data_IF_864803198762
#
_entry.id   IF_864803198762
#
_cell.length_a   1.000
_cell.length_b   1.000
_cell.length_c   1.000
_cell.angle_alpha   90.00
_cell.angle_beta   90.00
_cell.angle_gamma   90.00
#
_symmetry.space_group_name_H-M   'P 1'
#
loop_
_entity.id
_entity.type
_entity.pdbx_description
1 polymer ?
#
# COMPACT_ATOMS: atom_id res chain seq x y z
N UNK A 1 31.22 0.02 -22.98
CA UNK A 1 31.60 0.22 -21.23
C UNK A 1 30.49 -0.87 -20.27
N UNK A 2 30.33 -1.83 -20.06
CA UNK A 2 28.90 -2.71 -19.33
C UNK A 2 29.38 -1.78 -17.57
N UNK A 3 28.05 -1.14 -17.36
CA UNK A 3 28.11 -0.31 -16.17
C UNK A 3 28.54 -1.67 -15.00
N UNK A 4 29.43 -2.20 -14.73
CA UNK A 4 29.54 -3.21 -14.41
C UNK A 4 31.10 -3.31 -13.24
N UNK A 5 31.31 -3.40 -12.14
CA UNK A 5 32.66 -3.83 -11.66
C UNK A 5 32.70 -5.13 -10.53
N UNK A 6 33.83 -5.36 -9.96
CA UNK A 6 33.89 -6.46 -10.11
C UNK A 6 33.36 -6.52 -8.14
N UNK A 7 32.43 -7.49 -7.49
CA UNK A 7 31.91 -7.88 -6.35
C UNK A 7 33.58 -7.70 -5.13
N UNK A 8 33.60 -7.38 -4.17
CA UNK A 8 34.96 -6.94 -3.45
C UNK A 8 34.53 -8.23 -2.81
N UNK A 9 36.50 -8.56 -2.65
CA UNK A 9 36.92 -9.76 -2.19
C UNK A 9 36.89 -10.51 -0.80
N UNK A 10 37.23 -9.21 -0.12
CA UNK A 10 37.11 -8.80 1.42
C UNK A 10 36.29 -7.91 1.89
N UNK A 11 36.02 -8.26 3.01
CA UNK A 11 35.02 -7.27 3.99
C UNK A 11 36.32 -6.62 4.47
N UNK A 12 35.70 -5.25 5.08
CA UNK A 12 35.98 -4.18 5.87
C UNK A 12 36.40 -4.74 7.08
N UNK A 13 37.13 -3.56 8.01
CA UNK A 13 37.01 -4.37 9.70
C UNK A 13 35.98 -3.24 10.08
N UNK A 14 34.95 -4.35 10.94
CA UNK A 14 34.03 -3.83 11.47
C UNK A 14 34.46 -3.03 12.16
N UNK A 15 33.72 -1.04 12.25
CA UNK A 15 33.43 -0.89 13.07
C UNK A 15 32.63 -0.90 14.79
N UNK A 16 31.52 -1.45 14.59
CA UNK A 16 30.88 -2.12 15.37
C UNK A 16 30.95 -3.11 16.31
N UNK A 17 32.45 -3.25 15.95
CA UNK A 17 33.29 -4.87 16.96
C UNK A 17 32.16 -6.36 16.21
N UNK A 18 32.36 -7.17 16.49
CA UNK A 18 31.89 -8.79 16.14
C UNK A 18 30.45 -8.79 16.11
N UNK A 19 30.08 -9.70 15.08
CA UNK A 19 29.11 -9.80 15.05
C UNK A 19 28.05 -10.18 16.40
N UNK A 20 26.73 -10.03 16.39
CA UNK A 20 26.42 -11.01 18.11
C UNK A 20 25.18 -11.33 17.96
N UNK A 21 24.06 -10.14 16.90
CA UNK A 21 22.96 -11.42 16.66
C UNK A 21 23.01 -12.38 16.27
N UNK A 22 21.95 -13.14 16.60
CA UNK A 22 21.24 -14.10 16.39
C UNK A 22 21.34 -14.27 15.00
N UNK A 23 19.84 -13.40 14.17
CA UNK A 23 20.34 -13.37 12.63
C UNK A 23 21.48 -12.47 12.16
N UNK A 24 21.54 -12.98 10.83
CA UNK A 24 22.84 -12.78 9.75
C UNK A 24 21.84 -13.48 8.30
N UNK A 25 22.12 -12.36 7.81
CA UNK A 25 20.83 -12.55 6.16
C UNK A 25 22.09 -12.81 4.95
N UNK A 26 21.83 -12.94 3.96
CA UNK A 26 22.32 -13.58 2.96
C UNK A 26 23.32 -12.21 2.39
N UNK A 27 23.21 -11.05 3.09
CA UNK A 27 24.34 -10.02 2.14
C UNK A 27 25.30 -10.20 2.88
N UNK A 28 26.37 -10.22 2.22
CA UNK A 28 28.10 -10.11 2.86
C UNK A 28 28.03 -8.82 3.74
N UNK A 29 28.66 -8.94 5.34
CA UNK A 29 29.00 -8.70 6.25
C UNK A 29 30.07 -7.40 5.71
N UNK A 30 29.95 -6.14 5.73
CA UNK A 30 31.07 -5.27 5.82
C UNK A 30 31.62 -5.41 4.83
N UNK A 31 30.76 -5.81 3.94
CA UNK A 31 31.71 -6.01 2.44
C UNK A 31 31.88 -4.69 1.27
N UNK A 32 30.80 -3.58 1.46
CA UNK A 32 30.73 -2.43 1.13
C UNK A 32 31.27 -1.26 2.07
N UNK A 33 31.35 -1.36 3.00
CA UNK A 33 31.73 -0.32 4.03
C UNK A 33 31.92 -1.24 5.53
N UNK A 34 33.19 -0.68 6.07
CA UNK A 34 33.39 -1.13 7.92
C UNK A 34 32.22 -0.51 8.71
N UNK A 35 31.27 0.40 8.27
CA UNK A 35 30.44 1.37 9.19
C UNK A 35 28.91 0.99 9.48
N UNK A 36 28.71 -0.08 7.81
CA UNK A 36 27.09 -0.63 7.27
C UNK A 36 26.98 -1.91 7.22
N UNK A 37 26.85 -3.04 8.18
CA UNK A 37 27.01 -4.70 7.79
C UNK A 37 26.22 -4.94 6.75
N UNK A 38 24.88 -4.85 6.63
CA UNK A 38 24.21 -5.32 5.24
C UNK A 38 23.66 -3.75 4.54
N UNK A 39 24.62 -2.98 3.75
CA UNK A 39 24.34 -1.96 3.12
C UNK A 39 22.88 -1.80 2.27
N UNK A 40 22.07 -2.76 1.49
CA UNK A 40 20.81 -3.06 1.40
C UNK A 40 20.01 -3.40 2.00
N UNK A 41 20.00 -4.06 3.08
CA UNK A 41 18.99 -4.57 3.99
C UNK A 41 19.08 -3.22 4.64
N UNK A 42 20.30 -2.59 5.13
CA UNK A 42 19.49 -0.91 5.71
C UNK A 42 19.11 -0.38 4.85
N UNK A 43 19.55 -0.23 3.78
CA UNK A 43 18.97 1.32 2.48
C UNK A 43 17.29 0.92 2.23
N UNK A 44 17.31 -0.62 2.07
CA UNK A 44 16.03 -0.95 1.49
C UNK A 44 14.69 -0.80 2.69
N UNK A 45 14.91 -0.65 3.91
CA UNK A 45 14.38 0.03 4.66
C UNK A 45 13.68 1.07 5.03
N UNK A 46 14.32 2.41 3.75
CA UNK A 46 14.09 3.76 3.27
C UNK A 46 12.07 3.05 3.07
N UNK A 47 11.82 2.05 2.30
CA UNK A 47 10.22 1.89 2.13
C UNK A 47 10.07 2.49 3.40
N UNK A 48 9.75 1.92 4.22
CA UNK A 48 9.17 2.02 5.63
C UNK A 48 9.02 3.76 5.71
N UNK A 49 9.85 4.18 5.79
CA UNK A 49 9.65 5.47 6.48
C UNK A 49 9.25 6.75 5.30
N UNK A 50 9.37 6.54 4.08
CA UNK A 50 9.01 6.87 2.92
C UNK A 50 6.93 6.31 2.87
N UNK A 51 6.85 4.80 3.00
CA UNK A 51 5.38 4.98 3.21
C UNK A 51 4.83 5.67 4.43
N UNK A 52 5.36 5.40 5.72
CA UNK A 52 5.38 6.48 6.83
C UNK A 52 4.99 7.77 7.00
N UNK A 53 5.81 8.41 6.12
CA UNK A 53 5.68 9.90 5.45
C UNK A 53 4.97 9.91 5.12
N UNK A 54 4.32 9.50 3.87
CA UNK A 54 3.29 10.08 3.35
C UNK A 54 1.34 9.58 4.03
N UNK A 55 1.65 8.82 4.69
CA UNK A 55 0.73 8.35 5.30
C UNK A 55 0.20 9.38 6.82
N UNK A 56 1.31 10.00 7.38
CA UNK A 56 1.17 10.88 8.59
C UNK A 56 1.22 12.14 7.40
N UNK A 57 1.83 12.44 6.64
CA UNK A 57 1.70 13.87 5.66
C UNK A 57 -0.10 13.67 5.05
N UNK A 58 -0.62 12.59 4.84
CA UNK A 58 -1.91 12.79 4.44
C UNK A 58 -2.96 12.69 5.59
N UNK A 59 -2.62 12.81 6.72
CA UNK A 59 -3.26 12.96 7.80
C UNK A 59 -3.08 14.27 8.57
N UNK A 60 -2.38 15.04 7.86
CA UNK A 60 -2.18 16.69 8.54
C UNK A 60 -3.62 17.13 8.73
N UNK A 61 -4.17 17.30 7.95
CA UNK A 61 -5.53 18.05 8.67
C UNK A 61 -6.98 17.68 9.06
N UNK A 62 -6.19 16.20 9.52
CA UNK A 62 -7.50 15.67 10.32
C UNK A 62 -7.25 15.95 11.84
N UNK A 63 -8.65 16.29 12.20
CA UNK A 63 -8.62 16.66 13.57
C UNK A 63 -8.23 15.53 14.68
N UNK A 64 -8.03 14.02 14.44
CA UNK A 64 -7.83 12.94 14.84
C UNK A 64 -6.79 12.32 14.40
N UNK A 65 -5.88 13.40 13.59
CA UNK A 65 -4.22 12.86 13.54
C UNK A 65 -3.66 12.35 14.22
N UNK A 66 -3.49 12.01 15.07
CA UNK A 66 -2.66 11.80 16.35
C UNK A 66 -3.44 10.14 16.34
N UNK A 67 -4.11 9.57 16.73
CA UNK A 67 -4.77 8.28 16.94
C UNK A 67 -4.27 7.75 15.20
N UNK A 68 -4.87 8.00 13.67
CA UNK A 68 -4.63 7.86 12.67
C UNK A 68 -3.27 7.48 12.61
N UNK A 69 -2.40 8.39 12.88
CA UNK A 69 -0.55 8.48 12.58
C UNK A 69 -0.17 7.26 13.59
N UNK A 70 -0.65 6.76 14.50
CA UNK A 70 0.07 5.85 15.48
C UNK A 70 0.53 4.43 14.76
N UNK A 71 -0.39 3.72 13.25
CA UNK A 71 0.25 2.46 13.03
C UNK A 71 1.44 3.38 11.85
N UNK A 72 1.65 4.39 11.48
CA UNK A 72 2.36 4.59 10.72
C UNK A 72 3.76 5.19 11.59
N UNK A 73 3.78 5.57 12.50
CA UNK A 73 4.63 5.95 13.55
C UNK A 73 5.12 4.03 13.86
N UNK A 74 4.29 3.02 13.72
CA UNK A 74 4.48 1.83 13.86
C UNK A 74 5.25 1.46 13.14
N UNK A 75 5.24 1.72 11.65
CA UNK A 75 5.85 1.42 10.93
C UNK A 75 7.39 1.99 10.62
N UNK A 76 7.32 3.58 10.92
CA UNK A 76 8.63 4.04 10.82
C UNK A 76 9.24 3.49 11.94
N UNK A 77 9.05 3.39 12.85
CA UNK A 77 9.88 2.42 13.89
C UNK A 77 10.17 1.02 13.70
N UNK A 78 9.84 0.62 12.96
CA UNK A 78 9.78 -0.74 12.36
C UNK A 78 11.35 -0.35 11.13
N UNK A 79 11.09 0.60 10.33
CA UNK A 79 12.33 0.93 9.24
C UNK A 79 13.68 1.83 10.28
N UNK A 80 13.39 2.29 11.22
CA UNK A 80 14.05 2.66 11.71
C UNK A 80 15.45 1.49 12.88
N UNK A 81 14.13 1.01 13.34
CA UNK A 81 14.86 -0.58 14.12
C UNK A 81 15.68 -1.05 13.34
N UNK A 82 15.31 -1.78 12.07
CA UNK A 82 16.22 -2.66 11.20
C UNK A 82 16.81 -2.06 10.50
N UNK A 83 16.82 -0.28 10.37
CA UNK A 83 18.64 0.05 9.59
C UNK A 83 19.27 -0.07 10.74
N UNK A 84 19.31 0.19 11.87
CA UNK A 84 20.55 0.11 12.62
C UNK A 84 20.26 -1.53 13.08
N UNK A 85 19.86 -2.46 13.35
CA UNK A 85 19.96 -3.75 13.16
C UNK A 85 20.96 -3.82 11.70
N UNK A 86 20.64 -4.05 10.40
CA UNK A 86 21.25 -4.42 9.67
C UNK A 86 22.71 -3.70 9.39
N UNK A 87 22.69 -2.37 10.00
CA UNK A 87 23.59 -1.52 9.72
C UNK A 87 24.85 -1.65 11.13
N UNK A 88 24.14 -2.67 12.02
CA UNK A 88 25.15 -3.14 13.32
C UNK A 88 25.41 -4.65 13.46
N UNK A 89 24.65 -5.44 13.27
CA UNK A 89 24.24 -7.00 13.58
C UNK A 89 24.78 -7.17 15.19
N UNK A 90 24.02 -6.19 15.91
CA UNK A 90 24.25 -6.64 17.02
C UNK A 90 22.47 -7.29 17.98
N UNK A 91 23.07 -8.30 19.22
CA UNK A 91 21.69 -8.55 19.70
C UNK A 91 20.21 -7.76 20.27
N UNK A 92 20.91 -6.47 20.57
CA UNK A 92 20.30 -5.72 20.51
C UNK A 92 19.21 -4.53 20.08
N UNK A 93 20.25 -4.54 18.93
CA UNK A 93 19.34 -3.98 18.24
C UNK A 93 18.85 -4.55 17.25
N UNK A 94 18.96 -5.88 17.10
CA UNK A 94 17.66 -7.10 16.87
C UNK A 94 16.64 -7.30 18.07
N UNK A 95 16.83 -7.08 18.79
CA UNK A 95 15.85 -7.00 19.53
C UNK A 95 14.86 -5.36 18.94
N UNK A 96 15.82 -4.57 19.20
CA UNK A 96 14.98 -3.73 18.23
C UNK A 96 14.07 -3.53 17.09
N UNK A 97 14.36 -4.21 16.18
CA UNK A 97 14.05 -4.16 14.83
C UNK A 97 13.04 -5.54 15.09
N UNK A 98 13.02 -6.58 15.71
CA UNK A 98 11.98 -7.91 16.37
C UNK A 98 10.47 -6.87 17.14
N UNK A 99 11.21 -6.43 18.08
CA UNK A 99 9.88 -6.06 18.73
C UNK A 99 9.47 -4.69 18.47
N UNK A 100 9.92 -3.88 17.36
CA UNK A 100 9.06 -2.83 16.64
C UNK A 100 8.18 -3.31 15.64
N UNK A 101 8.57 -4.55 15.03
CA UNK A 101 7.50 -5.25 14.62
C UNK A 101 6.18 -5.54 14.91
N UNK A 102 6.15 -6.10 16.60
CA UNK A 102 5.30 -6.52 17.43
C UNK A 102 4.38 -5.77 17.93
N UNK A 103 5.53 -4.32 18.19
CA UNK A 103 4.58 -3.41 18.90
C UNK A 103 3.73 -2.56 17.26
N UNK A 104 4.57 -2.67 16.22
CA UNK A 104 3.63 -1.58 14.90
C UNK A 104 2.36 -2.52 14.72
N UNK A 105 2.40 -4.16 14.50
CA UNK A 105 1.18 -4.60 14.34
C UNK A 105 -0.02 -4.70 15.55
N UNK A 106 0.56 -4.36 16.64
CA UNK A 106 -0.36 -5.18 17.85
C UNK A 106 -1.01 -3.52 17.89
N UNK A 107 -0.58 -2.40 17.32
CA UNK A 107 -1.19 -1.16 17.37
C UNK A 107 -2.62 -1.31 16.39
N UNK A 108 -2.17 -2.26 15.12
CA UNK A 108 -3.03 -2.33 14.27
C UNK A 108 -4.25 -3.26 14.60
N UNK A 109 -3.65 -4.43 15.10
CA UNK A 109 -4.43 -5.38 15.55
C UNK A 109 -5.63 -4.62 16.56
N UNK A 110 -4.91 -4.06 17.52
CA UNK A 110 -5.94 -3.22 18.24
C UNK A 110 -6.81 -1.93 17.82
N UNK A 111 -6.26 -1.53 17.03
CA UNK A 111 -7.62 -0.64 16.13
C UNK A 111 -8.65 -1.65 15.08
N UNK A 112 -8.36 -2.72 14.63
CA UNK A 112 -9.28 -3.81 13.85
C UNK A 112 -10.34 -4.27 14.92
N UNK A 113 -9.78 -4.67 15.63
CA UNK A 113 -11.03 -5.03 16.72
C UNK A 113 -11.29 -4.16 17.84
N UNK A 114 -11.50 -2.65 17.63
CA UNK A 114 -11.92 -1.57 18.85
C UNK A 114 -12.41 -0.36 18.29
N UNK A 115 -12.34 -0.45 17.16
CA UNK A 115 -12.67 0.91 16.31
C UNK A 115 -14.05 1.46 16.67
N UNK A 116 -15.03 0.19 16.56
CA UNK A 116 -16.33 0.34 16.51
C UNK A 116 -17.14 0.01 18.13
N UNK A 117 -16.25 0.02 19.06
CA UNK A 117 -16.19 -0.46 20.60
C UNK A 117 -16.39 0.90 21.59
N UNK A 118 -16.74 0.63 22.77
CA UNK A 118 -16.86 1.32 24.00
C UNK A 118 -15.84 1.97 24.45
N UNK A 119 -15.27 2.86 24.95
CA UNK A 119 -14.06 3.58 25.84
C UNK A 119 -13.50 2.19 26.17
N UNK A 120 -14.23 2.03 27.42
CA UNK A 120 -13.94 0.68 28.31
C UNK A 120 -13.24 -0.73 27.73
N UNK A 121 -14.13 -1.34 26.52
CA UNK A 121 -13.77 -2.19 26.21
C UNK A 121 -12.05 -1.69 25.12
N UNK A 122 -12.09 -0.90 24.59
CA UNK A 122 -10.88 -0.23 23.44
C UNK A 122 -9.49 -0.09 24.77
N UNK A 123 -10.00 0.15 26.22
CA UNK A 123 -8.70 0.77 26.85
C UNK A 123 -8.24 -1.09 27.64
N UNK A 124 -9.46 -1.47 28.02
CA UNK A 124 -8.76 -3.30 28.95
C UNK A 124 -8.25 -4.20 27.36
N UNK A 125 -8.56 -3.94 26.32
CA UNK A 125 -7.83 -4.66 25.41
C UNK A 125 -6.77 -4.31 24.69
N UNK A 126 -6.54 -3.05 25.60
CA UNK A 126 -5.28 -2.26 24.81
C UNK A 126 -4.12 -2.63 26.20
N UNK A 127 -4.85 -2.55 27.40
CA UNK A 127 -4.25 -3.45 28.35
C UNK A 127 -3.54 -4.60 28.12
N UNK A 128 -4.73 -5.21 28.17
CA UNK A 128 -4.10 -6.90 27.93
C UNK A 128 -3.35 -7.26 26.66
N UNK A 129 -3.67 -6.54 25.48
CA UNK A 129 -2.24 -6.62 24.35
C UNK A 129 -1.02 -6.36 25.19
N UNK A 130 -0.82 -4.98 25.88
CA UNK A 130 -0.15 -4.21 26.23
C UNK A 130 0.68 -5.24 27.20
N UNK A 131 -0.15 -6.11 27.66
CA UNK A 131 0.74 -6.70 29.18
C UNK A 131 1.18 -8.43 28.30
N UNK A 132 0.47 -8.92 27.25
CA UNK A 132 0.87 -10.11 26.20
C UNK A 132 2.37 -9.73 25.84
N UNK A 133 2.44 -8.64 25.15
CA UNK A 133 3.43 -7.86 24.21
C UNK A 133 4.75 -8.41 25.54
N UNK A 134 4.46 -7.51 26.56
CA UNK A 134 5.67 -6.88 27.40
C UNK A 134 5.66 -8.51 27.64
N UNK A 135 5.22 -9.33 28.13
CA UNK A 135 5.99 -10.63 28.78
C UNK A 135 6.37 -11.20 27.12
N UNK A 136 5.50 -11.23 26.35
CA UNK A 136 6.53 -12.02 25.23
C UNK A 136 8.04 -11.50 24.90
N UNK A 137 7.61 -10.01 24.53
CA UNK A 137 8.88 -9.79 24.26
C UNK A 137 10.14 -9.69 25.22
N UNK A 138 9.61 -9.73 26.89
CA UNK A 138 10.83 -10.13 27.97
C UNK A 138 11.04 -11.64 27.55
N UNK A 139 10.22 -12.57 27.15
CA UNK A 139 10.70 -13.66 27.32
C UNK A 139 11.69 -14.10 25.85
N UNK A 140 11.52 -13.03 24.32
CA UNK A 140 12.21 -13.24 23.41
C UNK A 140 13.39 -12.53 23.49
N UNK A 141 13.82 -11.56 24.46
CA UNK A 141 14.96 -10.91 24.60
C UNK A 141 15.90 -11.77 25.48
N UNK A 142 15.12 -12.47 26.46
CA UNK A 142 15.77 -13.40 27.37
C UNK A 142 16.61 -14.76 26.69
N UNK A 143 15.71 -15.41 25.35
CA UNK A 143 15.69 -16.82 24.69
C UNK A 143 16.41 -16.11 23.74
N UNK A 144 16.77 -14.89 23.31
CA UNK A 144 17.10 -14.80 21.71
C UNK A 144 16.96 -15.56 20.75
N UNK A 145 15.32 -16.17 20.69
CA UNK A 145 14.78 -17.30 19.94
C UNK A 145 14.24 -16.50 19.01
N UNK A 146 14.38 -16.96 17.33
CA UNK A 146 13.81 -15.89 16.70
C UNK A 146 12.45 -16.97 16.23
N UNK A 147 12.28 -18.21 16.58
CA UNK A 147 11.04 -19.10 15.93
C UNK A 147 9.67 -18.62 16.62
N UNK A 148 9.94 -18.17 17.80
CA UNK A 148 8.47 -17.90 18.12
C UNK A 148 8.04 -16.37 17.65
N UNK A 149 8.76 -15.51 17.56
CA UNK A 149 9.11 -14.30 17.34
C UNK A 149 8.13 -14.25 15.82
N UNK A 150 8.27 -15.08 14.88
CA UNK A 150 8.05 -14.91 13.38
C UNK A 150 6.97 -15.60 13.48
N UNK A 151 6.31 -16.79 14.54
CA UNK A 151 5.26 -17.82 14.46
C UNK A 151 4.47 -16.51 14.88
N UNK A 152 4.22 -15.64 16.16
CA UNK A 152 3.15 -14.79 16.43
C UNK A 152 3.31 -13.71 15.64
N UNK A 153 4.53 -12.72 15.12
CA UNK A 153 4.47 -12.17 13.74
C UNK A 153 2.95 -12.43 12.99
N UNK A 154 3.07 -13.99 12.21
CA UNK A 154 2.66 -14.48 11.57
C UNK A 154 1.12 -14.73 11.78
N UNK A 155 1.16 -14.85 12.89
CA UNK A 155 -0.62 -15.36 13.56
C UNK A 155 -1.00 -14.16 13.47
N UNK A 156 -0.71 -13.07 14.22
CA UNK A 156 -1.08 -11.69 13.97
C UNK A 156 -1.44 -11.22 12.96
N UNK A 157 -0.19 -11.07 12.00
CA UNK A 157 -0.86 -10.32 10.61
C UNK A 157 -1.98 -11.23 10.37
N UNK A 158 -2.18 -12.28 10.24
CA UNK A 158 -2.92 -13.43 9.77
C UNK A 158 -4.57 -12.88 10.36
N UNK A 159 -4.87 -12.70 11.40
CA UNK A 159 -5.62 -12.26 12.22
C UNK A 159 -6.30 -11.13 11.67
N UNK A 160 -5.37 -9.89 11.67
CA UNK A 160 -5.25 -8.50 11.16
C UNK A 160 -6.39 -8.40 9.96
N UNK A 161 -5.36 -9.38 8.79
CA UNK A 161 -6.09 -9.85 7.75
C UNK A 161 -7.26 -10.27 7.22
N UNK A 162 -7.81 -11.68 8.08
CA UNK A 162 -9.42 -11.93 8.04
C UNK A 162 -9.85 -11.06 8.72
N UNK A 163 -9.79 -10.54 10.03
CA UNK A 163 -10.51 -9.29 10.52
C UNK A 163 -10.72 -8.36 9.27
N UNK A 164 -10.08 -7.46 8.55
CA UNK A 164 -10.23 -6.41 7.72
C UNK A 164 -10.98 -7.33 6.87
N UNK A 165 -10.95 -8.02 6.31
CA UNK A 165 -11.84 -8.80 5.34
C UNK A 165 -13.05 -8.65 5.82
N UNK A 166 -13.47 -9.13 7.17
CA UNK A 166 -14.98 -9.07 7.89
C UNK A 166 -15.21 -7.51 8.28
N UNK A 167 -14.47 -6.96 8.11
CA UNK A 167 -14.89 -5.56 8.10
C UNK A 167 -15.24 -4.69 6.88
N UNK A 168 -14.16 -5.13 5.67
CA UNK A 168 -15.21 -4.44 4.56
C UNK A 168 -16.48 -5.39 4.03
N UNK A 169 -16.70 -6.70 4.04
CA UNK A 169 -17.88 -7.24 4.55
C UNK A 169 -19.48 -6.39 4.82
N UNK A 170 -19.04 -5.76 6.27
CA UNK A 170 -19.69 -5.31 6.94
C UNK A 170 -19.71 -3.96 6.78
N UNK A 171 -18.65 -3.04 6.66
CA UNK A 171 -19.26 -1.78 6.39
C UNK A 171 -19.09 -1.40 5.00
N UNK A 172 -18.71 -2.01 4.08
CA UNK A 172 -18.85 -1.73 2.56
C UNK A 172 -20.46 -1.70 1.74
N UNK A 173 -21.05 -1.19 1.43
CA UNK A 173 -22.47 -1.62 0.75
C UNK A 173 -22.47 -1.53 -0.57
N UNK A 174 -22.05 -0.51 -1.04
CA UNK A 174 -21.80 -0.22 -2.57
C UNK A 174 -20.62 -1.48 -3.14
N UNK A 175 -21.73 -2.63 -4.57
CA UNK A 175 -20.64 -3.22 -4.32
C UNK A 175 -19.63 -3.03 -5.55
N UNK A 176 -19.33 -1.69 -6.29
CA UNK A 176 -18.29 -1.59 -6.70
C UNK A 176 -17.55 -1.04 -6.09
N UNK A 177 -17.06 -0.12 -4.63
CA UNK A 177 -16.41 0.40 -3.81
C UNK A 177 -16.17 -0.88 -3.09
N UNK A 178 -16.89 -2.45 -3.04
CA UNK A 178 -16.39 -3.42 -2.02
C UNK A 178 -15.46 -3.98 -2.79
N UNK A 179 -15.76 -3.97 -4.03
CA UNK A 179 -14.94 -4.94 -5.00
C UNK A 179 -13.49 -4.45 -4.97
N UNK A 180 -13.20 -3.10 -5.47
CA UNK A 180 -12.24 -2.17 -4.92
C UNK A 180 -11.59 -1.91 -4.02
N UNK A 181 -12.33 -1.99 -2.99
CA UNK A 181 -11.60 -2.32 -1.64
C UNK A 181 -10.71 -4.14 -1.00
N UNK A 182 -11.88 -4.78 -1.86
CA UNK A 182 -11.44 -6.29 -1.36
C UNK A 182 -10.05 -6.69 -1.86
N UNK A 183 -10.01 -6.11 -3.50
CA UNK A 183 -8.90 -6.14 -4.80
C UNK A 183 -7.55 -5.71 -3.96
N UNK A 184 -7.93 -4.71 -3.29
CA UNK A 184 -6.86 -3.52 -2.75
C UNK A 184 -6.12 -4.60 -1.37
N UNK A 185 -7.19 -4.83 -0.68
CA UNK A 185 -6.62 -6.35 0.54
C UNK A 185 -6.22 -7.33 -0.04
N UNK A 186 -6.24 -7.69 -1.04
CA UNK A 186 -6.23 -9.02 -1.60
C UNK A 186 -4.38 -8.87 -2.11
N UNK A 187 -4.44 -7.74 -3.09
CA UNK A 187 -2.98 -7.50 -3.35
C UNK A 187 -2.28 -6.89 -2.36
N UNK A 188 -2.46 -6.10 -1.30
CA UNK A 188 -1.82 -6.11 -0.06
C UNK A 188 -0.86 -7.57 0.61
N UNK A 189 -2.17 -8.13 0.41
CA UNK A 189 -1.78 -9.49 0.54
C UNK A 189 -0.87 -10.49 0.04
N UNK A 190 -0.65 -10.63 -1.31
CA UNK A 190 -0.38 -11.15 -2.43
C UNK A 190 1.24 -10.20 -2.16
N UNK A 191 1.58 -9.53 -2.36
CA UNK A 191 2.80 -8.42 -2.04
C UNK A 191 3.41 -8.88 -0.73
N UNK A 192 3.03 -8.48 0.56
CA UNK A 192 3.20 -9.32 1.58
C UNK A 192 3.43 -10.15 1.68
N UNK A 193 3.05 -11.61 0.92
CA UNK A 193 3.56 -13.21 1.23
C UNK A 193 4.65 -13.70 0.30
N UNK A 194 4.55 -12.56 -0.42
CA UNK A 194 5.71 -12.09 -2.05
C UNK A 194 6.88 -12.32 -1.21
N UNK A 195 7.02 -11.35 -0.20
CA UNK A 195 8.12 -10.88 0.42
C UNK A 195 8.62 -12.27 1.53
N UNK A 196 7.51 -12.45 1.83
CA UNK A 196 7.49 -13.89 2.46
C UNK A 196 8.71 -14.93 2.04
N UNK A 197 8.03 -14.97 1.03
CA UNK A 197 8.16 -15.95 0.13
C UNK A 197 9.96 -15.76 -0.32
N UNK A 198 10.25 -14.59 -0.63
CA UNK A 198 11.61 -14.31 -1.08
C UNK A 198 12.09 -14.29 0.31
N UNK A 199 12.31 -13.86 0.91
CA UNK A 199 12.37 -14.24 2.35
C UNK A 199 13.33 -15.37 3.46
N UNK A 200 11.78 -16.72 2.60
CA UNK A 200 12.47 -17.71 3.16
C UNK A 200 13.33 -18.30 1.84
N UNK A 201 13.42 -17.90 0.42
CA UNK A 201 14.59 -18.35 -0.57
C UNK A 201 15.91 -17.54 -0.19
N UNK A 202 16.00 -16.39 0.41
CA UNK A 202 17.36 -15.99 1.11
C UNK A 202 18.17 -16.75 1.65
N UNK A 203 16.95 -16.94 3.11
CA UNK A 203 17.82 -17.87 4.19
C UNK A 203 18.32 -19.26 3.49
N UNK A 204 16.82 -19.98 3.06
CA UNK A 204 17.66 -21.28 2.01
C UNK A 204 18.81 -21.82 1.13
N UNK A 205 18.58 -20.48 0.24
CA UNK A 205 20.14 -20.49 -0.92
C UNK A 205 21.12 -19.47 -0.69
N UNK A 206 20.78 -19.49 0.39
CA UNK A 206 22.23 -18.09 0.69
C UNK A 206 23.73 -18.44 0.16
N UNK A 207 24.23 -19.36 0.12
CA UNK A 207 25.89 -19.87 -0.51
C UNK A 207 25.71 -19.72 -1.74
N UNK A 208 24.38 -19.96 -2.61
CA UNK A 208 24.38 -19.91 -3.83
C UNK A 208 24.07 -18.54 -4.29
N UNK A 209 23.52 -17.88 -3.61
CA UNK A 209 23.22 -16.18 -3.60
C UNK A 209 24.37 -15.84 -3.33
N UNK A 210 24.90 -15.77 -2.60
CA UNK A 210 26.78 -15.22 -2.39
C UNK A 210 27.27 -15.21 -3.47
N UNK A 211 27.11 -16.67 -4.15
CA UNK A 211 28.17 -17.18 -5.36
C UNK A 211 27.68 -16.16 -6.61
N UNK A 212 26.36 -16.15 -6.83
CA UNK A 212 25.71 -15.27 -7.77
C UNK A 212 26.11 -14.35 -7.41
N UNK A 213 25.82 -13.16 -6.46
CA UNK A 213 26.53 -12.16 -6.43
C UNK A 213 27.69 -11.48 -6.61
N UNK A 214 28.83 -12.44 -6.18
CA UNK A 214 29.87 -12.18 -6.63
C UNK A 214 30.44 -12.58 -8.11
N UNK A 215 29.61 -13.42 -9.44
CA UNK A 215 29.87 -13.57 -10.62
C UNK A 215 28.94 -12.22 -11.39
N UNK A 216 28.28 -12.06 -10.69
CA UNK A 216 27.63 -11.28 -11.78
C UNK A 216 28.09 -9.88 -11.45
N UNK A 217 28.50 -9.10 -10.44
CA UNK A 217 29.34 -7.98 -10.14
C UNK A 217 28.23 -6.82 -9.46
N UNK A 218 29.34 -5.88 -9.34
CA UNK A 218 28.00 -4.75 -8.75
C UNK A 218 27.87 -4.08 -9.93
N UNK A 219 26.59 -3.02 -9.91
CA UNK A 219 26.17 -2.53 -8.91
C UNK A 219 24.79 -3.88 -8.99
N UNK A 220 24.80 -4.87 -9.84
CA UNK A 220 23.33 -5.84 -10.34
C UNK A 220 23.26 -6.80 -9.72
N UNK A 221 24.44 -7.27 -8.67
CA UNK A 221 24.38 -8.02 -7.56
C UNK A 221 23.40 -7.59 -6.82
N UNK A 222 23.07 -6.34 -6.60
CA UNK A 222 21.65 -5.46 -5.52
C UNK A 222 20.28 -6.15 -6.01
N UNK A 223 20.43 -6.88 -6.99
CA UNK A 223 18.93 -7.52 -7.52
C UNK A 223 19.20 -8.53 -6.70
N UNK A 224 20.32 -9.03 -6.53
CA UNK A 224 20.18 -10.60 -5.47
C UNK A 224 20.33 -10.43 -3.95
N UNK A 225 20.41 -9.91 -3.43
CA UNK A 225 19.85 -9.07 -2.02
C UNK A 225 18.22 -9.31 -1.49
N UNK A 226 17.85 -10.84 -1.46
CA UNK A 226 16.74 -11.25 -1.34
C UNK A 226 15.84 -10.46 0.26
N UNK A 227 16.65 -10.70 0.67
CA UNK A 227 16.75 -9.53 2.03
C UNK A 227 16.02 -8.42 1.77
N UNK A 228 16.63 -7.47 1.09
CA UNK A 228 16.35 -6.05 0.53
C UNK A 228 15.17 -5.98 -0.05
N UNK A 229 14.73 -6.59 -0.99
CA UNK A 229 13.34 -7.04 -1.04
C UNK A 229 12.54 -7.44 -0.68
N UNK A 230 12.39 -8.18 0.56
CA UNK A 230 11.70 -8.56 1.74
C UNK A 230 10.78 -7.41 2.25
N UNK A 231 12.28 -6.22 2.67
CA UNK A 231 11.15 -4.93 3.25
C UNK A 231 11.17 -4.01 2.31
N UNK A 232 10.68 -4.30 0.91
CA UNK A 232 10.27 -3.53 -0.13
C UNK A 232 8.93 -4.05 -0.32
N UNK A 233 8.64 -5.22 -0.29
CA UNK A 233 7.43 -6.30 -0.21
C UNK A 233 6.70 -6.02 1.28
N UNK A 234 7.03 -6.25 1.82
CA UNK A 234 6.71 -5.78 3.55
C UNK A 234 6.26 -4.70 3.52
N UNK A 235 7.19 -4.14 3.58
CA UNK A 235 7.19 -2.24 3.95
C UNK A 235 5.87 -1.70 2.86
N UNK A 236 5.70 -2.23 1.42
CA UNK A 236 4.81 -1.99 0.70
C UNK A 236 2.84 -2.50 1.08
N UNK A 237 3.31 -3.65 1.43
CA UNK A 237 2.23 -4.40 2.32
C UNK A 237 1.56 -4.33 3.08
N UNK A 238 2.52 -3.59 4.72
CA UNK A 238 2.09 -3.09 5.43
C UNK A 238 1.09 -1.69 5.50
N UNK A 239 1.87 -0.61 5.00
CA UNK A 239 1.27 0.04 4.12
C UNK A 239 -0.27 0.36 3.81
N UNK A 240 -0.39 -1.25 2.84
CA UNK A 240 -1.48 -1.17 2.23
C UNK A 240 -2.38 -1.32 3.60
N UNK A 241 -1.83 -2.44 4.02
CA UNK A 241 -3.21 -2.49 5.33
C UNK A 241 -3.19 -1.51 6.00
N UNK A 242 -2.48 -0.91 6.63
CA UNK A 242 -2.62 0.06 7.54
C UNK A 242 -3.29 1.37 7.05
N UNK A 243 -3.48 1.67 5.67
CA UNK A 243 -4.15 2.36 4.93
C UNK A 243 -5.47 2.13 4.76
N UNK A 244 -5.62 0.83 4.49
CA UNK A 244 -7.00 0.23 4.13
C UNK A 244 -7.46 0.25 5.32
N UNK A 245 -7.05 0.42 6.24
CA UNK A 245 -7.76 -0.20 8.24
C UNK A 245 -7.91 0.84 8.63
N UNK A 246 -7.16 2.35 8.30
CA UNK A 246 -7.48 3.85 8.45
C UNK A 246 -8.83 4.24 7.86
N UNK A 247 -8.94 3.48 6.75
CA UNK A 247 -9.87 4.06 5.44
C UNK A 247 -11.68 3.33 5.87
N UNK A 248 -11.21 1.94 6.32
CA UNK A 248 -12.36 1.22 6.96
C UNK A 248 -13.13 1.70 8.02
N UNK A 249 -11.71 2.04 9.20
CA UNK A 249 -12.17 2.68 10.43
C UNK A 249 -12.72 3.89 10.53
N UNK A 250 -12.93 4.86 10.03
CA UNK A 250 -13.12 5.92 9.65
C UNK A 250 -15.03 6.55 9.13
N UNK A 251 -15.04 7.72 8.84
CA UNK A 251 -16.72 7.98 8.58
C UNK A 251 -16.21 8.00 7.30
N UNK A 252 -14.89 7.83 6.27
CA UNK A 252 -15.09 7.41 4.94
C UNK A 252 -15.20 5.70 4.37
N UNK A 253 -15.42 5.03 5.30
CA UNK A 253 -15.93 3.86 4.71
C UNK A 253 -16.98 3.47 3.74
N UNK A 254 -16.62 3.51 2.84
CA UNK A 254 -17.49 3.25 1.66
C UNK A 254 -18.09 4.44 0.63
N UNK A 255 -17.26 5.38 0.47
CA UNK A 255 -16.81 6.36 -0.30
C UNK A 255 -15.72 5.98 -1.36
N UNK A 256 -15.43 6.69 -2.38
CA UNK A 256 -14.40 6.16 -3.93
C UNK A 256 -13.19 6.35 -2.73
N UNK A 257 -12.41 5.66 -3.19
CA UNK A 257 -11.18 5.42 -2.80
C UNK A 257 -10.14 6.53 -3.57
N UNK A 258 -10.27 6.70 -5.01
CA UNK A 258 -9.70 8.17 -5.34
C UNK A 258 -7.94 7.93 -4.93
N UNK A 259 -7.43 9.21 -5.15
CA UNK A 259 -5.83 9.32 -4.72
C UNK A 259 -5.15 9.45 -3.57
N UNK A 260 -5.68 8.60 -2.83
CA UNK A 260 -5.44 8.62 -1.08
C UNK A 260 -4.37 8.02 -0.85
N UNK A 261 -3.81 7.20 -1.72
CA UNK A 261 -2.90 6.15 -1.68
C UNK A 261 -1.26 6.77 -1.95
N UNK A 262 -0.34 6.02 -1.67
CA UNK A 262 1.00 6.29 -2.52
C UNK A 262 0.66 4.90 -3.67
N UNK A 263 1.63 5.12 -4.61
CA UNK A 263 2.39 4.50 -5.21
C UNK A 263 2.96 3.44 -4.73
N UNK A 264 2.98 2.27 -4.96
CA UNK A 264 2.14 2.64 -6.22
C UNK A 264 0.40 1.25 -5.76
N UNK A 265 0.20 1.95 -4.66
CA UNK A 265 -1.35 1.57 -3.96
C UNK A 265 -2.27 2.04 -5.06
N UNK A 266 -2.32 3.95 -5.36
CA UNK A 266 -2.54 4.79 -6.01
C UNK A 266 -2.80 3.99 -7.80
N UNK A 267 -1.74 3.33 -8.55
CA UNK A 267 -2.12 2.56 -9.32
C UNK A 267 -2.94 1.52 -9.58
N UNK A 268 -2.76 0.49 -8.51
CA UNK A 268 -3.82 -0.23 -8.26
C UNK A 268 -5.46 -0.14 -8.21
N UNK A 269 -5.55 1.04 -7.78
CA UNK A 269 -6.69 1.38 -8.20
C UNK A 269 -7.15 2.48 -8.83
N UNK A 270 -6.49 3.19 -9.57
CA UNK A 270 -6.53 4.40 -10.75
C UNK A 270 -6.37 3.57 -11.81
N UNK A 271 -5.38 2.30 -12.27
CA UNK A 271 -5.08 2.27 -13.28
C UNK A 271 -6.73 1.71 -14.11
N UNK A 272 -7.74 1.45 -12.92
CA UNK A 272 -9.37 1.03 -13.74
C UNK A 272 -10.01 2.01 -13.45
N UNK A 273 -9.93 3.03 -13.09
CA UNK A 273 -10.62 4.84 -13.55
C UNK A 273 -10.45 5.06 -14.92
N UNK A 274 -9.16 4.66 -15.42
CA UNK A 274 -9.07 5.25 -16.80
C UNK A 274 -9.95 3.88 -17.60
N UNK A 275 -10.12 2.49 -17.40
CA UNK A 275 -10.66 1.73 -18.46
C UNK A 275 -11.87 1.56 -18.20
N UNK A 276 -12.79 2.13 -16.89
CA UNK A 276 -14.27 2.28 -16.87
C UNK A 276 -15.04 3.78 -18.04
N UNK A 277 -13.75 4.35 -17.95
CA UNK A 277 -13.98 5.69 -19.04
C UNK A 277 -14.39 5.27 -20.38
N UNK A 278 -13.66 4.32 -20.83
CA UNK A 278 -13.76 3.72 -21.83
C UNK A 278 -14.75 2.77 -22.32
N UNK A 279 -14.70 2.02 -21.00
CA UNK A 279 -16.43 1.00 -21.74
C UNK A 279 -17.57 1.69 -20.99
N UNK A 280 -17.54 2.83 -20.49
CA UNK A 280 -18.97 3.65 -20.49
C UNK A 280 -18.79 4.84 -22.12
N UNK A 281 -18.32 5.04 -22.58
CA UNK A 281 -18.11 5.39 -24.20
C UNK A 281 -18.41 4.55 -25.11
N UNK A 282 -18.49 2.81 -25.18
CA UNK A 282 -18.23 1.82 -25.44
C UNK A 282 -19.52 1.03 -26.07
N UNK A 283 -21.21 1.37 -24.97
CA UNK A 283 -21.46 0.33 -25.14
C UNK A 283 -23.12 1.33 -25.36
N UNK A 284 -23.51 2.30 -26.56
CA UNK A 284 -24.66 2.61 -27.07
C UNK A 284 -25.44 2.55 -27.94
N UNK A 285 -25.72 0.71 -28.33
CA UNK A 285 -26.71 0.43 -28.85
C UNK A 285 -27.89 -0.19 -28.40
N UNK A 286 -28.71 0.37 -28.13
CA UNK A 286 -29.92 0.13 -27.62
C UNK A 286 -30.85 0.25 -28.42
N UNK A 287 -31.38 -1.38 -29.54
CA UNK A 287 -32.16 -1.35 -30.63
C UNK A 287 -33.95 -1.64 -29.66
N UNK A 288 -34.65 -0.56 -29.14
CA UNK A 288 -35.90 -0.41 -28.71
C UNK A 288 -36.86 -0.36 -29.89
N UNK A 289 -37.53 -1.06 -30.60
CA UNK A 289 -38.68 -1.49 -31.00
C UNK A 289 -40.14 -1.52 -29.75
N UNK A 290 -40.59 -0.35 -30.11
CA UNK A 290 -42.28 -0.25 -28.98
C UNK A 290 -42.87 0.62 -29.63
N UNK A 291 -44.04 -0.67 -30.32
CA UNK A 291 -45.09 -0.56 -31.26
C UNK A 291 -46.40 0.60 -30.52
N UNK A 292 -46.88 1.47 -31.12
CA UNK A 292 -47.58 2.40 -30.97
C UNK A 292 -48.87 1.65 -30.88
N UNK A 293 -50.21 1.52 -29.75
CA UNK A 293 -51.57 1.75 -30.00
C UNK A 293 -52.49 2.30 -28.83
N UNK A 294 -53.19 3.36 -29.01
CA UNK A 294 -53.70 4.32 -28.47
C UNK A 294 -54.46 4.25 -27.62
N UNK A 295 -55.01 5.15 -26.65
CA UNK A 295 -56.29 5.87 -26.30
C UNK A 295 -55.97 6.65 -25.43
N UNK A 296 -57.09 7.59 -26.02
CA UNK A 296 -57.02 9.02 -25.72
C UNK A 296 -57.74 9.24 -24.20
N UNK A 297 -57.15 9.65 -23.34
CA UNK A 297 -57.81 10.29 -21.99
C UNK A 297 -57.59 12.53 -21.96
N UNK A 298 -58.25 13.00 -22.11
CA UNK A 298 -58.35 14.79 -22.09
C UNK A 298 -58.54 15.09 -20.62
N UNK A 299 -56.93 15.70 -20.41
CA UNK A 299 -57.75 16.81 -19.09
C UNK A 299 -56.69 18.31 -19.23
N UNK A 300 -57.62 18.82 -19.09
CA UNK A 300 -57.14 20.27 -19.50
C UNK A 300 -57.22 21.06 -17.80
N UNK A 301 -55.63 21.61 -18.11
CA UNK A 301 -55.67 23.00 -17.39
C UNK A 301 -54.74 24.06 -17.32
N UNK A 302 -54.82 25.26 -17.65
CA UNK A 302 -53.57 26.01 -17.94
C UNK A 302 -52.46 26.21 -16.82
N UNK A 303 -51.45 26.53 -17.76
CA UNK A 303 -49.99 27.37 -16.83
C UNK A 303 -48.97 27.87 -17.99
N UNK A 304 -49.14 29.48 -18.39
CA UNK A 304 -48.00 29.95 -19.05
C UNK A 304 -46.82 29.86 -18.77
N UNK A 305 -46.19 29.28 -20.04
CA UNK A 305 -44.94 29.80 -20.34
C UNK A 305 -44.82 30.67 -21.52
N UNK A 306 -44.09 31.83 -20.91
CA UNK A 306 -43.30 32.08 -21.79
C UNK A 306 -42.15 32.45 -21.99
N UNK A 307 -42.02 31.70 -23.70
CA UNK A 307 -40.65 31.30 -24.14
C UNK A 307 -39.65 32.52 -24.93
N UNK A 308 -38.97 32.79 -24.73
CA UNK A 308 -38.19 33.57 -25.78
C UNK A 308 -37.08 32.66 -26.67
N UNK A 309 -36.95 32.30 -27.36
CA UNK A 309 -36.30 31.46 -28.32
C UNK A 309 -35.50 32.65 -29.37
N UNK A 310 -34.26 32.69 -29.40
CA UNK A 310 -33.25 32.91 -30.00
C UNK A 310 -32.59 31.66 -30.83
N UNK A 311 -32.80 31.39 -32.13
CA UNK A 311 -32.51 30.46 -33.29
C UNK A 311 -31.62 31.00 -34.28
N UNK A 312 -30.48 30.54 -34.08
CA UNK A 312 -29.77 30.68 -34.97
C UNK A 312 -29.39 29.47 -36.61
N UNK A 313 -30.09 30.86 -37.85
CA UNK A 313 -30.04 29.88 -38.92
C UNK A 313 -28.80 29.72 -39.71
N UNK A 314 -28.24 28.92 -39.98
CA UNK A 314 -27.62 29.18 -41.58
C UNK A 314 -27.87 28.51 -42.69
N UNK A 315 -28.02 29.35 -43.47
CA UNK A 315 -28.89 28.86 -44.65
C UNK A 315 -27.45 28.52 -45.90
N UNK A 316 -27.84 27.55 -46.65
CA UNK A 316 -27.46 26.99 -47.82
C UNK A 316 -28.34 27.26 -48.80
N UNK A 317 -27.67 28.43 -49.82
CA UNK A 317 -28.13 28.64 -51.11
C UNK A 317 -27.41 27.85 -51.89
N UNK A 318 -28.32 27.57 -53.37
CA UNK A 318 -28.15 26.91 -54.74
C UNK A 318 -27.98 28.19 -55.37
N UNK A 319 -27.16 28.03 -56.31
CA UNK A 319 -26.99 28.63 -57.64
C UNK A 319 -27.25 28.06 -58.49
N UNK A 320 -28.16 28.96 -59.53
CA UNK A 320 -28.41 28.83 -60.63
C UNK A 320 -28.18 30.32 -61.58
N UNK A 321 -27.73 30.63 -62.36
CA UNK A 321 -27.72 31.54 -63.58
C UNK A 321 -28.59 32.92 -64.21
N UNK A 322 -28.61 33.92 -64.40
CA UNK A 322 -29.22 34.31 -65.80
C UNK A 322 -28.46 35.72 -65.66
N UNK A 323 -27.99 36.24 -66.77
CA UNK A 323 -26.97 37.49 -67.23
C UNK A 323 -28.33 38.61 -67.16
N UNK A 324 -27.35 39.31 -66.68
CA UNK A 324 -27.29 40.72 -68.15
C UNK A 324 -26.80 42.00 -67.36
N UNK A 325 -26.22 42.99 -68.18
CA UNK A 325 -25.13 44.16 -68.03
C UNK A 325 -25.73 45.54 -68.10
N UNK A 326 -25.22 46.30 -67.29
CA UNK A 326 -24.93 47.66 -67.79
C UNK A 326 -24.96 48.61 -66.09
N UNK A 327 -24.10 48.83 -66.08
CA UNK A 327 -23.21 50.47 -65.99
C UNK A 327 -24.56 52.01 -65.85
N UNK A 328 -23.47 53.03 -64.69
CA UNK A 328 -23.56 54.08 -64.58
C UNK A 328 -25.32 54.58 -64.09
N UNK A 329 -24.91 55.66 -62.72
CA UNK A 329 -24.37 56.36 -62.81
C UNK A 329 -24.22 56.30 -60.92
#
# INVERSE_FOLDING_TARGET
MAFSWKYPQHAHPSYWGPVTAQANFCEEDYILTGYIAEVINTASNLTYLLYAYHGIKSNANHKDAIFRNLPYLGIAGVGIGSSIFHATLKNYTQWCDDLSMLIATATVLHRVFTFDKSLSVTVSSGLLITLFMATFSTWHCITDELTMHSVLFGLMIATIGLKTRSIISARVSNPLIKAQVFKLCTWGSVIFVTGFAIWNVDNAICGKLTAWKRAVGMPWSFALELHGWWHVFTGAGAYIFIALVEYLTSEDAGKPLGGRFAFPVAWLVDGEAGKEKVEANGNGHANGFAKANGAVKVNRSNGKANGNVNGNAKANGMAHENGNAKKSL
#
